data_IF_972255104196
#
_entry.id   IF_972255104196
#
_cell.length_a   1.000
_cell.length_b   1.000
_cell.length_c   1.000
_cell.angle_alpha   90.00
_cell.angle_beta   90.00
_cell.angle_gamma   90.00
#
_symmetry.space_group_name_H-M   'P 1'
#
loop_
_entity.id
_entity.type
_entity.pdbx_description
1 polymer ?
#
# COMPACT_ATOMS: atom_id res chain seq x y z
N UNK A 1 -25.13 19.87 89.71
CA UNK A 1 -25.51 20.97 89.95
C UNK A 1 -24.16 21.72 89.03
N UNK A 2 -24.46 22.35 87.63
CA UNK A 2 -23.76 23.08 86.55
C UNK A 2 -22.12 22.57 86.22
N UNK A 3 -21.88 23.57 85.12
CA UNK A 3 -22.12 23.44 84.10
C UNK A 3 -21.35 23.27 83.05
N UNK A 4 -21.16 23.17 81.77
CA UNK A 4 -20.99 23.99 80.15
C UNK A 4 -19.34 23.07 80.05
N UNK A 5 -18.53 22.50 78.70
CA UNK A 5 -19.29 23.11 77.63
C UNK A 5 -17.73 23.22 76.66
N UNK A 6 -17.82 22.85 75.52
CA UNK A 6 -16.83 23.00 74.51
C UNK A 6 -15.05 22.32 74.51
N UNK A 7 -14.73 21.79 73.96
CA UNK A 7 -14.70 21.98 72.27
C UNK A 7 -14.38 20.72 71.41
N UNK A 8 -14.33 20.32 70.16
CA UNK A 8 -13.74 19.54 69.70
C UNK A 8 -12.72 19.76 69.13
N UNK A 9 -11.70 19.07 68.26
CA UNK A 9 -11.00 19.08 66.96
C UNK A 9 -10.60 17.53 67.12
N UNK A 10 -11.06 16.84 65.98
CA UNK A 10 -10.11 16.46 64.65
C UNK A 10 -9.72 15.09 64.81
N UNK A 11 -10.06 13.94 64.53
CA UNK A 11 -9.53 13.09 63.87
C UNK A 11 -10.76 12.47 62.68
N UNK A 12 -10.76 12.92 61.22
CA UNK A 12 -11.22 11.94 60.17
C UNK A 12 -10.71 10.69 59.63
N UNK A 13 -11.27 9.36 60.21
CA UNK A 13 -10.86 8.58 59.86
C UNK A 13 -11.69 8.05 58.29
N UNK A 14 -10.85 8.53 57.28
CA UNK A 14 -12.09 8.13 55.73
C UNK A 14 -12.38 6.52 55.13
N UNK A 15 -13.27 6.43 55.94
CA UNK A 15 -13.40 5.09 55.13
C UNK A 15 -14.25 5.21 53.90
N UNK A 16 -12.63 5.06 52.95
CA UNK A 16 -13.30 5.10 51.04
C UNK A 16 -13.75 3.57 51.25
N UNK A 17 -15.14 3.66 50.84
CA UNK A 17 -15.76 2.29 50.64
C UNK A 17 -14.80 2.04 49.40
N UNK A 18 -14.28 1.48 49.06
CA UNK A 18 -13.85 0.67 47.62
C UNK A 18 -14.59 -0.02 46.77
N UNK A 19 -15.97 0.62 46.44
CA UNK A 19 -17.23 -0.07 45.56
C UNK A 19 -16.27 -0.70 44.43
N UNK A 20 -15.68 -1.77 44.78
CA UNK A 20 -15.79 -2.29 43.27
C UNK A 20 -16.79 -2.98 42.36
N UNK A 21 -17.58 -1.85 41.65
CA UNK A 21 -18.85 -2.20 40.66
C UNK A 21 -17.87 -3.32 39.51
N UNK A 22 -18.31 -4.42 40.26
CA UNK A 22 -18.28 -5.54 39.09
C UNK A 22 -19.33 -5.24 38.28
N UNK A 23 -18.86 -4.27 37.20
CA UNK A 23 -20.17 -4.04 35.98
C UNK A 23 -20.06 -5.50 35.51
N UNK A 24 -21.01 -6.89 36.12
CA UNK A 24 -21.20 -7.87 35.47
C UNK A 24 -22.14 -7.36 34.29
N UNK A 25 -20.98 -8.06 33.14
CA UNK A 25 -22.25 -7.76 31.74
C UNK A 25 -23.19 -8.47 32.14
N UNK A 26 -24.21 -7.72 31.98
CA UNK A 26 -25.55 -8.59 31.85
C UNK A 26 -25.54 -8.70 30.40
N UNK A 27 -26.15 -10.03 30.71
CA UNK A 27 -26.33 -11.33 30.39
C UNK A 27 -27.42 -10.15 28.66
N UNK A 28 -26.54 -10.91 27.13
CA UNK A 28 -27.51 -10.56 26.12
C UNK A 28 -28.65 -10.99 26.60
N UNK A 29 -29.78 -9.49 26.20
CA UNK A 29 -31.44 -10.00 26.31
C UNK A 29 -31.65 -10.39 25.00
N UNK A 30 -31.69 -11.84 24.84
CA UNK A 30 -32.72 -12.77 23.96
C UNK A 30 -34.07 -12.58 24.49
N UNK A 31 -34.37 -12.18 23.65
CA UNK A 31 -36.24 -12.24 24.01
C UNK A 31 -36.65 -12.72 22.24
N UNK A 32 -37.32 -14.30 22.45
CA UNK A 32 -38.21 -14.84 21.70
C UNK A 32 -39.58 -14.15 21.69
N UNK A 33 -40.06 -14.02 20.60
CA UNK A 33 -41.17 -13.38 20.24
C UNK A 33 -41.91 -14.28 19.04
N UNK A 34 -43.48 -14.37 19.54
CA UNK A 34 -44.08 -14.70 18.44
C UNK A 34 -45.11 -13.55 18.22
N UNK A 35 -45.39 -13.65 17.19
CA UNK A 35 -45.90 -11.57 16.72
C UNK A 35 -47.12 -12.28 15.62
N UNK A 36 -48.39 -12.61 16.44
CA UNK A 36 -49.58 -13.26 15.96
C UNK A 36 -50.42 -12.51 15.29
N UNK A 37 -50.04 -10.89 15.51
CA UNK A 37 -50.35 -9.65 15.03
C UNK A 37 -52.50 -9.47 14.76
N UNK A 38 -52.73 -10.14 15.76
CA UNK A 38 -54.16 -9.95 16.14
C UNK A 38 -54.46 -8.78 17.05
N UNK A 39 -53.55 -8.38 17.93
CA UNK A 39 -53.73 -6.72 18.92
C UNK A 39 -53.92 -5.58 17.89
N UNK A 40 -53.51 -5.62 16.39
CA UNK A 40 -53.54 -4.79 15.58
C UNK A 40 -55.02 -4.69 15.23
N UNK A 41 -55.13 -3.37 14.43
CA UNK A 41 -56.48 -2.47 13.97
C UNK A 41 -56.50 -3.16 12.52
N UNK A 42 -56.50 -3.84 11.94
CA UNK A 42 -56.67 -4.18 10.25
C UNK A 42 -58.54 -4.31 9.97
N UNK A 43 -57.99 -4.08 8.85
CA UNK A 43 -59.62 -3.94 7.82
C UNK A 43 -59.93 -5.43 7.58
N UNK A 44 -61.36 -5.69 7.42
CA UNK A 44 -61.48 -6.60 6.69
C UNK A 44 -62.37 -6.73 4.83
N UNK A 45 -61.79 -5.83 4.54
CA UNK A 45 -61.79 -5.09 3.26
C UNK A 45 -60.56 -4.86 2.51
N UNK A 46 -59.84 -4.58 3.23
CA UNK A 46 -58.72 -4.19 2.36
C UNK A 46 -57.33 -4.12 3.28
N UNK A 47 -56.18 -4.07 2.48
CA UNK A 47 -54.84 -4.14 3.66
C UNK A 47 -54.35 -3.10 4.09
N UNK A 48 -54.00 -2.71 5.40
CA UNK A 48 -54.02 -1.96 6.76
C UNK A 48 -52.41 -1.94 6.60
N UNK A 49 -51.82 -0.64 6.88
CA UNK A 49 -50.26 -0.82 6.95
C UNK A 49 -49.74 -1.12 8.24
N UNK A 50 -49.01 -1.53 8.78
CA UNK A 50 -48.66 -2.25 9.92
C UNK A 50 -47.69 -1.22 10.52
N UNK A 51 -48.14 -1.08 11.96
CA UNK A 51 -47.25 -0.17 12.77
C UNK A 51 -45.89 -0.06 13.00
N UNK A 52 -45.03 0.81 12.67
CA UNK A 52 -43.76 0.34 12.93
C UNK A 52 -43.78 0.13 14.91
N UNK A 53 -42.22 -0.28 14.48
CA UNK A 53 -41.77 -1.28 16.02
C UNK A 53 -43.27 -2.05 16.35
N UNK A 54 -43.75 -3.01 15.47
CA UNK A 54 -44.44 -3.98 15.65
C UNK A 54 -44.04 -5.20 15.94
N UNK A 55 -43.66 -5.13 16.90
CA UNK A 55 -42.66 -6.87 18.17
C UNK A 55 -41.57 -6.44 18.11
N UNK A 56 -40.93 -5.18 18.18
CA UNK A 56 -39.76 -4.67 17.76
C UNK A 56 -38.92 -4.86 16.51
N UNK A 57 -39.81 -5.08 15.31
CA UNK A 57 -39.87 -5.34 13.81
C UNK A 57 -40.59 -3.73 13.05
N UNK A 58 -40.04 -3.58 11.87
CA UNK A 58 -40.40 -3.32 10.74
C UNK A 58 -40.73 -3.96 9.36
N UNK A 59 -42.03 -4.05 9.61
CA UNK A 59 -42.57 -4.84 8.22
C UNK A 59 -43.29 -4.01 6.92
N UNK A 60 -41.62 -4.01 6.17
CA UNK A 60 -41.88 -3.19 5.37
C UNK A 60 -42.59 -3.83 3.89
N UNK A 61 -43.88 -3.07 3.45
CA UNK A 61 -44.64 -3.52 2.32
C UNK A 61 -45.51 -5.23 2.52
N UNK A 62 -45.48 -4.99 3.52
CA UNK A 62 -46.38 -6.02 4.34
C UNK A 62 -47.74 -5.24 4.53
N UNK A 63 -49.11 -5.86 4.80
CA UNK A 63 -49.99 -5.25 5.00
C UNK A 63 -51.25 -5.99 6.14
N UNK A 64 -51.63 -5.42 6.80
CA UNK A 64 -52.20 -6.54 8.02
C UNK A 64 -53.70 -6.52 7.25
N UNK A 65 -54.24 -7.36 7.86
CA UNK A 65 -55.81 -7.93 7.08
C UNK A 65 -56.62 -8.43 8.53
N UNK A 66 -57.74 -8.37 8.31
CA UNK A 66 -58.89 -9.23 9.37
C UNK A 66 -58.53 -10.14 8.45
N UNK A 67 -57.93 -11.83 8.77
CA UNK A 67 -58.49 -12.84 7.87
C UNK A 67 -59.41 -13.81 8.38
N UNK A 68 -60.03 -13.89 9.59
CA UNK A 68 -61.00 -13.93 9.76
C UNK A 68 -62.56 -13.67 9.44
N UNK A 69 -62.61 -12.42 9.09
CA UNK A 69 -63.75 -11.51 8.25
C UNK A 69 -63.74 -11.47 6.56
N UNK A 70 -62.42 -11.88 6.20
CA UNK A 70 -62.27 -11.20 4.54
C UNK A 70 -62.60 -12.29 3.86
N UNK A 71 -63.75 -11.93 2.90
CA UNK A 71 -64.48 -12.83 2.32
C UNK A 71 -65.17 -14.20 2.66
N UNK A 72 -65.02 -15.32 2.32
CA UNK A 72 -65.45 -16.53 2.39
C UNK A 72 -64.68 -17.23 2.84
N UNK A 73 -64.68 -18.24 3.22
CA UNK A 73 -63.54 -19.34 3.63
C UNK A 73 -63.36 -20.12 2.49
N UNK A 74 -63.69 -20.20 0.88
CA UNK A 74 -63.69 -20.78 -0.09
C UNK A 74 -63.32 -20.34 -1.32
N UNK A 75 -63.16 -18.60 -1.29
CA UNK A 75 -62.80 -17.53 -2.21
C UNK A 75 -61.40 -17.49 -1.78
N UNK A 76 -60.33 -17.46 -0.92
CA UNK A 76 -59.58 -17.00 -0.80
C UNK A 76 -58.75 -18.13 0.33
N UNK A 77 -57.12 -17.84 -0.06
CA UNK A 77 -55.90 -18.04 1.41
C UNK A 77 -55.91 -17.11 2.17
N UNK A 78 -56.74 -16.49 2.39
CA UNK A 78 -56.18 -15.31 3.84
C UNK A 78 -56.98 -16.25 4.78
N UNK A 79 -58.92 -16.48 4.78
CA UNK A 79 -59.11 -17.35 5.97
C UNK A 79 -58.30 -18.24 6.31
N UNK A 80 -57.65 -19.27 5.46
CA UNK A 80 -57.23 -20.40 5.72
C UNK A 80 -55.81 -20.25 6.46
N UNK A 81 -55.35 -19.02 6.31
CA UNK A 81 -54.30 -18.25 6.67
C UNK A 81 -53.84 -17.96 7.81
N UNK A 82 -55.26 -17.53 8.22
CA UNK A 82 -55.34 -17.30 9.71
C UNK A 82 -55.25 -18.19 10.47
N UNK A 83 -54.52 -18.48 11.46
CA UNK A 83 -54.23 -19.69 12.62
C UNK A 83 -54.47 -19.32 13.76
N UNK A 84 -53.74 -17.94 14.24
CA UNK A 84 -54.30 -16.85 15.28
C UNK A 84 -55.42 -15.66 15.07
N UNK A 85 -56.63 -15.50 15.31
CA UNK A 85 -57.43 -14.91 15.22
C UNK A 85 -57.44 -13.61 15.75
N UNK A 86 -58.03 -12.39 15.32
CA UNK A 86 -58.35 -12.38 14.07
C UNK A 86 -57.43 -12.29 12.65
N UNK A 87 -56.47 -11.71 12.88
CA UNK A 87 -55.36 -10.87 11.66
C UNK A 87 -54.28 -11.90 10.94
N UNK A 88 -53.76 -11.20 9.54
CA UNK A 88 -52.98 -11.81 9.15
C UNK A 88 -51.94 -10.97 8.58
N UNK A 89 -51.08 -10.78 8.40
CA UNK A 89 -50.13 -10.12 7.17
C UNK A 89 -50.35 -11.28 6.09
N UNK A 90 -50.22 -10.00 4.60
CA UNK A 90 -50.07 -10.49 3.33
C UNK A 90 -49.20 -9.69 2.55
N UNK A 91 -48.27 -10.27 2.22
CA UNK A 91 -47.52 -9.19 0.97
C UNK A 91 -48.12 -9.51 -0.50
N UNK A 92 -48.10 -8.66 -1.61
CA UNK A 92 -48.45 -8.71 -2.93
C UNK A 92 -47.62 -8.71 -3.87
N UNK A 93 -47.54 -8.55 -5.09
CA UNK A 93 -46.61 -8.22 -6.33
C UNK A 93 -46.31 -6.90 -6.25
N UNK A 94 -47.44 -6.16 -5.95
CA UNK A 94 -47.64 -4.49 -6.08
C UNK A 94 -46.63 -3.93 -4.66
N UNK A 95 -46.52 -4.63 -3.92
CA UNK A 95 -45.57 -3.89 -2.99
C UNK A 95 -44.19 -5.00 -2.70
N UNK A 96 -43.44 -5.24 -3.57
CA UNK A 96 -42.48 -5.94 -3.63
C UNK A 96 -41.13 -4.61 -3.43
N UNK A 97 -39.62 -5.37 -2.92
CA UNK A 97 -39.47 -6.49 -2.17
C UNK A 97 -40.29 -6.14 -0.83
N UNK A 98 -41.21 -7.14 -0.32
CA UNK A 98 -41.44 -7.71 1.11
C UNK A 98 -40.51 -7.69 2.18
N UNK A 99 -40.22 -6.67 3.41
CA UNK A 99 -39.37 -7.44 4.05
C UNK A 99 -39.32 -6.92 5.52
N UNK A 100 -38.55 -7.76 6.56
CA UNK A 100 -38.37 -7.60 7.73
C UNK A 100 -36.86 -7.00 8.22
N UNK A 101 -37.24 -6.09 8.93
CA UNK A 101 -36.08 -5.51 9.75
C UNK A 101 -36.51 -5.32 11.03
N UNK A 102 -35.27 -5.06 12.22
CA UNK A 102 -35.00 -4.59 14.09
C UNK A 102 -35.30 -3.32 13.65
N UNK A 103 -36.57 -2.66 14.36
CA UNK A 103 -36.62 -1.37 14.60
C UNK A 103 -35.74 -0.29 15.42
N UNK A 104 -34.85 0.55 14.88
CA UNK A 104 -33.84 1.15 14.72
C UNK A 104 -32.55 0.58 15.06
N UNK A 105 -32.50 -0.47 14.13
CA UNK A 105 -31.60 -1.02 13.69
C UNK A 105 -31.09 -2.55 14.74
N UNK A 106 -29.54 -3.40 14.87
CA UNK A 106 -29.58 -4.41 15.11
C UNK A 106 -29.61 -5.70 14.89
N UNK A 107 -30.09 -6.86 15.50
CA UNK A 107 -30.03 -7.82 14.88
C UNK A 107 -31.31 -8.72 15.38
N UNK A 108 -31.58 -10.21 14.39
CA UNK A 108 -32.82 -11.09 15.04
C UNK A 108 -32.60 -12.23 14.51
N UNK A 109 -33.34 -13.32 15.13
CA UNK A 109 -33.17 -14.37 14.27
C UNK A 109 -34.61 -14.85 14.03
N UNK A 110 -34.98 -14.92 12.71
CA UNK A 110 -36.31 -15.87 12.16
C UNK A 110 -36.26 -17.06 12.88
N UNK A 111 -37.44 -17.55 12.92
CA UNK A 111 -37.32 -18.74 13.60
C UNK A 111 -38.18 -19.95 12.46
N UNK A 112 -39.82 -19.21 12.79
CA UNK A 112 -40.75 -20.19 12.21
C UNK A 112 -42.07 -19.38 11.37
N UNK A 113 -43.05 -19.33 10.68
CA UNK A 113 -44.00 -18.52 10.82
C UNK A 113 -44.92 -19.55 9.98
N UNK A 114 -46.00 -19.07 9.84
CA UNK A 114 -47.34 -20.29 9.05
C UNK A 114 -47.29 -19.13 8.42
N UNK A 115 -47.14 -20.18 6.93
CA UNK A 115 -47.55 -19.49 5.46
C UNK A 115 -48.22 -20.08 4.34
N UNK A 116 -49.24 -19.32 4.14
CA UNK A 116 -49.91 -20.19 3.03
C UNK A 116 -49.92 -18.86 1.67
N UNK A 117 -50.30 -19.72 0.72
CA UNK A 117 -50.94 -18.76 -0.55
C UNK A 117 -52.21 -18.32 -0.24
N UNK A 118 -52.25 -17.27 -0.82
CA UNK A 118 -53.82 -16.04 -0.74
C UNK A 118 -54.47 -17.26 -1.77
N UNK A 119 -53.79 -17.08 -3.30
CA UNK A 119 -54.63 -17.87 -4.23
C UNK A 119 -53.78 -18.64 -5.29
N UNK A 120 -52.90 -19.42 -4.98
CA UNK A 120 -52.48 -19.88 -6.30
C UNK A 120 -51.76 -21.40 -5.45
N UNK A 121 -52.14 -22.35 -5.93
CA UNK A 121 -51.29 -23.49 -6.14
C UNK A 121 -50.71 -23.57 -6.59
N UNK A 122 -48.71 -24.23 -5.65
CA UNK A 122 -47.64 -24.26 -6.28
C UNK A 122 -47.34 -23.27 -6.37
N UNK A 123 -47.95 -21.67 -5.47
CA UNK A 123 -46.76 -20.53 -5.47
C UNK A 123 -45.09 -21.04 -5.09
N UNK A 124 -44.28 -20.18 -5.09
CA UNK A 124 -43.24 -20.59 -4.83
C UNK A 124 -42.79 -19.14 -3.99
N UNK A 125 -42.55 -19.16 -2.84
CA UNK A 125 -42.43 -18.18 -1.96
C UNK A 125 -40.48 -18.06 -1.37
N UNK A 126 -39.59 -16.99 -2.16
CA UNK A 126 -38.56 -17.06 -1.36
C UNK A 126 -38.26 -16.14 -0.69
N UNK A 127 -37.54 -16.54 0.26
CA UNK A 127 -37.02 -16.26 2.16
C UNK A 127 -35.29 -15.55 1.60
N UNK A 128 -35.20 -14.72 1.59
CA UNK A 128 -33.56 -14.32 1.81
C UNK A 128 -32.79 -13.14 2.95
N UNK A 129 -32.02 -14.12 3.59
CA UNK A 129 -31.48 -13.24 5.05
C UNK A 129 -30.67 -12.44 4.72
N UNK A 130 -29.78 -11.45 4.88
CA UNK A 130 -29.12 -10.39 5.04
C UNK A 130 -28.28 -10.60 6.01
N UNK A 131 -27.01 -10.23 5.91
CA UNK A 131 -26.36 -9.86 7.57
C UNK A 131 -25.27 -9.00 6.46
N UNK A 132 -25.34 -7.12 7.10
CA UNK A 132 -24.53 -6.46 6.81
C UNK A 132 -24.25 -6.29 4.99
N UNK A 133 -25.80 -6.32 4.21
CA UNK A 133 -25.31 -6.54 2.88
C UNK A 133 -25.44 -7.75 2.27
N UNK A 134 -24.66 -8.87 2.82
CA UNK A 134 -24.06 -10.05 2.42
C UNK A 134 -25.60 -10.86 2.33
N UNK A 135 -26.10 -11.62 1.74
CA UNK A 135 -27.16 -12.86 1.10
C UNK A 135 -26.11 -13.62 2.20
N UNK A 136 -26.96 -13.99 3.28
CA UNK A 136 -26.16 -15.41 4.56
C UNK A 136 -27.16 -17.02 3.87
N UNK A 137 -28.18 -16.81 4.01
CA UNK A 137 -29.38 -17.97 3.89
C UNK A 137 -30.21 -17.25 2.88
N UNK A 138 -30.44 -18.72 1.62
CA UNK A 138 -31.95 -18.31 1.15
C UNK A 138 -32.84 -19.59 0.98
N UNK A 139 -33.93 -19.09 1.24
CA UNK A 139 -35.12 -20.49 1.71
C UNK A 139 -35.95 -19.76 0.00
N UNK A 140 -36.29 -21.38 0.02
CA UNK A 140 -38.08 -21.58 -0.99
C UNK A 140 -38.99 -22.37 -0.71
N UNK A 141 -40.37 -21.74 -0.01
CA UNK A 141 -41.32 -22.32 0.02
C UNK A 141 -42.81 -23.05 -0.83
N UNK A 142 -43.19 -23.94 -0.88
CA UNK A 142 -44.30 -24.36 -1.59
C UNK A 142 -45.60 -24.21 -0.93
N UNK A 143 -46.29 -23.05 -0.53
CA UNK A 143 -47.40 -23.05 0.68
C UNK A 143 -48.65 -23.96 0.27
N UNK A 144 -49.03 -24.36 1.10
CA UNK A 144 -50.74 -24.77 0.73
C UNK A 144 -51.82 -23.27 0.44
N UNK A 145 -52.28 -23.66 -0.40
CA UNK A 145 -53.77 -21.93 -0.96
C UNK A 145 -54.88 -22.47 0.36
N UNK A 146 -55.07 -23.81 0.85
CA UNK A 146 -56.02 -24.23 1.57
C UNK A 146 -56.00 -24.54 2.98
N UNK A 147 -54.82 -24.41 3.50
CA UNK A 147 -54.46 -24.66 4.50
C UNK A 147 -52.95 -24.27 5.24
N UNK A 148 -52.66 -23.40 6.38
CA UNK A 148 -51.40 -22.63 6.76
C UNK A 148 -50.39 -24.07 6.89
N UNK A 149 -49.13 -23.61 6.57
CA UNK A 149 -48.27 -24.44 6.61
C UNK A 149 -47.44 -23.93 7.59
N UNK A 150 -46.82 -24.58 8.89
CA UNK A 150 -45.74 -24.10 9.83
C UNK A 150 -44.42 -24.45 9.17
N UNK A 151 -43.81 -23.12 8.35
CA UNK A 151 -42.48 -23.03 8.09
C UNK A 151 -41.45 -22.47 9.25
N UNK A 152 -39.96 -23.46 8.90
CA UNK A 152 -39.29 -22.90 9.82
C UNK A 152 -37.78 -22.16 8.95
N UNK A 153 -36.96 -21.43 9.36
CA UNK A 153 -36.17 -20.30 8.60
C UNK A 153 -34.61 -21.22 8.97
N UNK A 154 -34.35 -21.99 9.01
CA UNK A 154 -32.88 -22.17 9.61
C UNK A 154 -31.97 -21.25 8.92
N UNK A 155 -31.01 -21.38 10.07
CA UNK A 155 -29.33 -20.02 9.21
C UNK A 155 -29.60 -18.70 8.96
N UNK A 156 -31.15 -18.67 9.15
CA UNK A 156 -31.36 -17.20 9.70
C UNK A 156 -31.22 -16.16 10.87
N UNK A 157 -30.23 -16.41 11.21
CA UNK A 157 -29.49 -16.50 12.83
C UNK A 157 -28.51 -14.83 12.84
N UNK A 158 -28.89 -13.95 13.56
CA UNK A 158 -28.24 -12.78 13.80
C UNK A 158 -28.54 -12.09 12.43
N UNK A 159 -29.34 -11.80 11.73
CA UNK A 159 -29.74 -11.27 10.51
C UNK A 159 -30.26 -9.55 10.52
N UNK A 160 -30.09 -9.00 9.80
CA UNK A 160 -30.46 -7.25 10.31
C UNK A 160 -31.72 -7.31 9.20
N UNK A 161 -31.94 -8.23 8.29
CA UNK A 161 -32.76 -7.89 7.29
C UNK A 161 -33.12 -9.30 6.58
N UNK A 162 -34.30 -9.22 6.67
CA UNK A 162 -35.39 -10.54 5.84
C UNK A 162 -36.13 -10.05 4.27
N UNK A 163 -36.06 -10.59 3.38
CA UNK A 163 -36.47 -10.50 2.31
C UNK A 163 -37.11 -11.60 1.74
N UNK A 164 -39.00 -11.05 1.38
CA UNK A 164 -39.76 -12.14 0.46
C UNK A 164 -40.30 -11.66 -0.41
N UNK A 165 -40.20 -12.75 -1.48
CA UNK A 165 -40.86 -12.46 -2.23
C UNK A 165 -41.70 -13.94 -3.16
N UNK A 166 -42.40 -13.50 -4.21
CA UNK A 166 -43.19 -14.99 -4.45
C UNK A 166 -43.43 -14.66 -6.07
N UNK A 167 -43.65 -15.65 -6.44
CA UNK A 167 -43.39 -15.59 -7.95
C UNK A 167 -44.51 -17.39 -8.60
N UNK A 168 -44.68 -17.22 -9.60
CA UNK A 168 -45.61 -18.58 -10.05
C UNK A 168 -47.05 -18.90 -9.43
N UNK A 169 -47.21 -20.29 -9.72
CA UNK A 169 -48.48 -21.35 -9.25
C UNK A 169 -49.52 -20.84 -10.31
N UNK A 170 -50.33 -21.78 -10.28
CA UNK A 170 -51.90 -21.08 -10.67
C UNK A 170 -52.86 -20.79 -9.88
N UNK A 171 -54.23 -19.93 -10.28
CA UNK A 171 -55.16 -19.83 -9.73
C UNK A 171 -55.69 -21.12 -9.16
N UNK A 172 -56.03 -21.32 -7.56
CA UNK A 172 -56.68 -22.42 -7.33
C UNK A 172 -57.85 -23.00 -7.46
N UNK A 173 -58.61 -24.01 -7.57
CA UNK A 173 -60.05 -24.47 -8.58
C UNK A 173 -60.67 -23.98 -7.12
N UNK A 174 -61.98 -22.76 -7.72
CA UNK A 174 -62.79 -22.39 -6.85
C UNK A 174 -62.82 -21.10 -6.09
N UNK A 175 -61.19 -20.63 -6.54
CA UNK A 175 -60.85 -18.91 -5.41
C UNK A 175 -61.73 -18.07 -6.98
N UNK A 176 -61.97 -16.84 -6.45
CA UNK A 176 -62.65 -15.77 -7.20
C UNK A 176 -61.55 -14.45 -6.43
N UNK A 177 -61.44 -13.42 -7.26
CA UNK A 177 -61.09 -11.66 -7.10
C UNK A 177 -60.08 -11.31 -6.90
N UNK A 178 -59.34 -11.93 -8.08
CA UNK A 178 -57.27 -11.64 -7.47
C UNK A 178 -56.96 -11.38 -8.94
N UNK A 179 -57.69 -12.91 -9.99
CA UNK A 179 -56.62 -12.67 -11.55
C UNK A 179 -55.77 -13.22 -11.53
N UNK A 180 -55.04 -14.13 -10.47
CA UNK A 180 -53.89 -15.39 -10.35
C UNK A 180 -52.40 -14.22 -10.08
N UNK A 181 -52.93 -13.65 -9.14
CA UNK A 181 -51.46 -12.69 -8.29
C UNK A 181 -50.87 -13.81 -7.03
N UNK A 182 -49.23 -13.29 -7.11
CA UNK A 182 -48.63 -14.50 -6.07
C UNK A 182 -48.67 -14.04 -4.84
N UNK A 183 -49.78 -13.70 -4.08
CA UNK A 183 -49.76 -13.67 -2.89
C UNK A 183 -49.43 -14.50 -1.76
N UNK A 184 -48.99 -14.16 -0.84
CA UNK A 184 -48.37 -14.59 0.29
C UNK A 184 -49.22 -14.27 1.67
N UNK A 185 -49.11 -15.10 2.47
CA UNK A 185 -49.95 -14.56 3.90
C UNK A 185 -48.74 -15.43 4.97
N UNK A 186 -48.62 -14.80 6.28
CA UNK A 186 -47.73 -14.85 7.23
C UNK A 186 -48.79 -14.91 8.49
N UNK A 187 -48.56 -15.75 9.27
CA UNK A 187 -49.34 -15.71 10.85
C UNK A 187 -48.28 -16.17 11.63
N UNK A 188 -48.40 -15.52 13.53
CA UNK A 188 -47.65 -16.25 14.13
C UNK A 188 -46.35 -16.57 13.61
N UNK A 189 -45.89 -15.03 13.51
CA UNK A 189 -44.39 -15.17 13.13
C UNK A 189 -43.63 -15.17 14.59
N UNK A 190 -43.21 -16.49 14.99
CA UNK A 190 -41.66 -16.50 15.31
C UNK A 190 -40.68 -16.17 14.91
N UNK A 191 -40.34 -15.43 15.74
CA UNK A 191 -38.21 -14.68 16.05
C UNK A 191 -37.95 -14.12 17.24
N UNK A 192 -36.62 -13.87 17.15
CA UNK A 192 -35.79 -13.98 18.62
C UNK A 192 -34.96 -12.29 17.92
N UNK A 193 -35.81 -11.45 18.91
CA UNK A 193 -34.72 -9.98 18.79
C UNK A 193 -33.53 -10.25 19.42
N UNK A 194 -32.26 -9.81 19.26
CA UNK A 194 -31.10 -9.67 19.85
C UNK A 194 -30.25 -8.11 19.63
N UNK A 195 -30.25 -7.78 20.98
CA UNK A 195 -29.22 -6.33 20.74
C UNK A 195 -28.26 -6.68 20.01
N UNK A 196 -27.75 -5.50 19.25
CA UNK A 196 -26.22 -5.76 18.43
C UNK A 196 -25.90 -4.24 18.37
N UNK A 197 -24.30 -4.42 18.37
CA UNK A 197 -23.50 -2.94 18.90
C UNK A 197 -22.77 -3.08 17.49
N UNK A 198 -22.50 -1.58 16.93
CA UNK A 198 -22.51 -1.60 15.59
C UNK A 198 -20.70 -1.19 15.63
N UNK A 199 -19.87 -1.76 14.92
CA UNK A 199 -18.44 -1.75 14.67
C UNK A 199 -18.24 -0.79 13.67
N UNK A 200 -17.65 0.54 13.73
CA UNK A 200 -17.20 1.09 12.72
C UNK A 200 -15.76 1.70 12.20
N UNK A 201 -15.34 1.29 10.73
CA UNK A 201 -13.48 1.47 10.93
C UNK A 201 -13.94 3.17 10.32
N UNK A 202 -13.08 3.66 11.84
CA UNK A 202 -12.71 5.70 11.18
C UNK A 202 -11.80 5.57 11.70
N UNK A 203 -10.76 6.22 11.33
CA UNK A 203 -11.00 7.00 10.02
C UNK A 203 -10.69 5.72 9.03
N UNK A 204 -11.06 6.06 7.89
CA UNK A 204 -10.79 5.53 6.64
C UNK A 204 -9.30 5.11 6.33
N UNK A 205 -8.83 4.19 6.34
CA UNK A 205 -7.23 4.08 6.02
C UNK A 205 -6.68 4.06 5.18
N UNK A 206 -5.25 4.81 5.38
CA UNK A 206 -4.84 5.33 3.65
C UNK A 206 -3.52 4.04 3.56
N UNK A 207 -3.18 3.51 2.30
CA UNK A 207 -2.49 2.36 2.42
C UNK A 207 -2.83 0.86 2.25
N UNK A 208 -3.86 1.28 2.64
CA UNK A 208 -4.76 -0.62 2.91
C UNK A 208 -5.63 -0.42 3.42
N UNK A 209 -6.86 -1.30 3.63
CA UNK A 209 -7.69 -1.44 4.29
C UNK A 209 -8.00 -1.92 5.21
N UNK A 210 -9.26 -2.43 6.07
CA UNK A 210 -9.54 -2.63 7.03
C UNK A 210 -10.97 -2.69 7.24
N UNK A 211 -11.49 -3.90 7.48
CA UNK A 211 -12.34 -4.84 7.39
C UNK A 211 -12.78 -5.37 8.74
N UNK A 212 -13.66 -5.35 9.07
CA UNK A 212 -14.31 -6.18 10.39
C UNK A 212 -15.83 -6.82 9.97
N UNK A 213 -15.62 -8.34 11.06
CA UNK A 213 -16.71 -9.43 10.25
C UNK A 213 -16.86 -9.77 12.01
N UNK A 214 -18.17 -10.11 12.31
CA UNK A 214 -19.39 -8.83 11.92
C UNK A 214 -19.38 -7.68 12.29
N UNK A 215 -19.97 -6.62 11.35
CA UNK A 215 -20.07 -5.18 11.85
C UNK A 215 -20.76 -5.02 13.07
N UNK A 216 -22.27 -5.64 12.74
CA UNK A 216 -23.13 -5.68 13.86
C UNK A 216 -22.97 -7.39 14.79
N UNK A 217 -22.21 -7.13 15.89
CA UNK A 217 -21.86 -7.41 16.66
C UNK A 217 -23.04 -7.75 17.88
N UNK A 218 -23.56 -8.83 17.90
CA UNK A 218 -24.29 -9.29 19.01
C UNK A 218 -24.11 -9.22 20.42
N UNK A 219 -24.71 -8.44 21.41
CA UNK A 219 -24.17 -8.48 22.88
C UNK A 219 -23.79 -9.44 23.70
N UNK A 220 -22.50 -9.25 23.75
CA UNK A 220 -21.26 -9.50 24.54
C UNK A 220 -20.53 -11.31 23.52
N UNK A 221 -20.53 -10.92 22.42
CA UNK A 221 -20.01 -11.57 21.73
C UNK A 221 -18.46 -10.86 21.08
N UNK A 222 -17.86 -12.08 19.96
CA UNK A 222 -16.64 -10.93 19.43
C UNK A 222 -16.49 -10.31 17.92
N UNK A 223 -15.84 -9.87 18.02
CA UNK A 223 -15.80 -9.10 16.07
C UNK A 223 -13.88 -9.67 15.68
N UNK A 224 -13.52 -10.00 14.88
CA UNK A 224 -12.76 -9.61 13.90
C UNK A 224 -12.10 -8.42 13.25
N UNK A 225 -11.37 -7.79 13.21
CA UNK A 225 -11.18 -6.73 11.54
C UNK A 225 -9.60 -6.99 11.47
N UNK A 226 -9.77 -7.79 10.11
CA UNK A 226 -8.29 -7.71 9.42
C UNK A 226 -8.12 -6.33 8.71
N UNK A 227 -6.57 -6.03 8.31
CA UNK A 227 -6.01 -4.71 7.72
C UNK A 227 -5.75 -5.66 6.26
N UNK A 228 -5.36 -4.93 5.68
CA UNK A 228 -5.07 -5.82 4.19
C UNK A 228 -3.77 -4.23 3.96
N UNK A 229 -2.68 -4.38 4.04
CA UNK A 229 -1.65 -3.32 3.79
C UNK A 229 -1.54 -3.02 2.10
N UNK A 230 -1.86 -2.26 1.54
CA UNK A 230 -1.52 -1.85 -0.16
C UNK A 230 -0.09 -2.44 -0.46
N UNK A 231 0.61 -2.98 -1.47
CA UNK A 231 1.75 -3.35 -1.58
C UNK A 231 2.68 -2.15 -1.10
N UNK A 232 4.21 -2.48 -0.72
CA UNK A 232 5.14 -1.69 -0.14
C UNK A 232 4.91 -1.19 1.17
N UNK A 233 3.67 -1.39 1.98
CA UNK A 233 2.97 -1.10 3.41
C UNK A 233 3.34 -2.53 4.02
N UNK A 234 3.22 -2.04 5.24
CA UNK A 234 2.72 -3.13 6.49
C UNK A 234 1.69 -2.16 7.24
N UNK A 235 0.98 -3.37 8.29
CA UNK A 235 0.46 -2.69 9.11
C UNK A 235 1.20 -1.98 10.63
N UNK A 236 1.15 -0.76 11.06
CA UNK A 236 1.84 -0.53 11.78
C UNK A 236 1.50 -0.52 13.27
N UNK A 237 -0.31 -0.18 12.97
CA UNK A 237 -0.53 0.05 14.81
C UNK A 237 -2.27 -0.42 14.24
N UNK A 238 -2.89 -0.74 15.68
CA UNK A 238 -4.48 -0.45 15.57
C UNK A 238 -4.87 0.29 16.74
N UNK A 239 -6.21 0.41 16.69
CA UNK A 239 -6.89 1.00 17.30
C UNK A 239 -8.41 0.97 17.86
N UNK A 240 -8.70 0.85 19.09
CA UNK A 240 -9.97 0.21 19.48
C UNK A 240 -10.44 -1.38 19.28
N UNK A 241 -9.49 -2.41 19.23
CA UNK A 241 -9.07 -3.57 19.05
C UNK A 241 -7.71 -3.75 19.26
N UNK A 242 -7.76 -5.48 20.08
CA UNK A 242 -6.57 -5.55 20.33
C UNK A 242 -5.98 -6.90 18.76
N UNK A 243 -4.53 -6.32 19.01
CA UNK A 243 -3.86 -7.17 18.01
C UNK A 243 -3.65 -8.16 18.08
N UNK A 244 -3.25 -9.51 17.26
CA UNK A 244 -3.14 -10.93 18.00
C UNK A 244 -2.12 -11.24 17.03
N UNK A 245 -0.77 -10.57 18.11
CA UNK A 245 0.12 -11.11 18.03
C UNK A 245 0.95 -10.28 17.05
N UNK A 246 1.89 -10.96 16.12
CA UNK A 246 2.34 -10.11 14.91
C UNK A 246 1.81 -10.33 13.53
N UNK A 247 -0.07 -10.77 13.54
CA UNK A 247 -0.68 -10.58 12.68
C UNK A 247 -1.24 -9.20 12.05
N UNK A 248 -1.93 -9.58 10.79
CA UNK A 248 -3.01 -8.03 10.50
C UNK A 248 -4.18 -8.16 10.80
N UNK A 249 -4.42 -9.05 11.80
CA UNK A 249 -5.81 -9.21 12.68
C UNK A 249 -5.96 -8.57 13.96
N UNK A 250 -6.90 -7.95 14.34
CA UNK A 250 -7.08 -7.02 15.81
C UNK A 250 -8.66 -8.17 15.95
N UNK A 251 -9.31 -7.95 17.07
CA UNK A 251 -10.17 -8.50 18.07
C UNK A 251 -11.08 -7.47 18.92
N UNK A 252 -12.13 -7.69 18.68
CA UNK A 252 -12.78 -7.26 20.05
C UNK A 252 -13.36 -8.32 20.66
N UNK A 253 -13.44 -8.06 21.54
CA UNK A 253 -14.16 -9.13 22.78
C UNK A 253 -14.87 -8.82 23.38
N UNK A 254 -16.34 -9.81 23.64
CA UNK A 254 -17.51 -9.67 24.92
C UNK A 254 -17.49 -7.93 24.13
N UNK A 255 -17.99 -7.93 23.14
CA UNK A 255 -18.88 -6.41 22.52
C UNK A 255 -20.12 -5.63 23.39
N UNK A 256 -20.08 -5.14 24.15
CA UNK A 256 -21.16 -4.45 25.04
C UNK A 256 -21.48 -3.19 24.13
N UNK A 257 -21.04 -2.87 23.61
CA UNK A 257 -21.25 -1.15 23.12
C UNK A 257 -20.87 -0.90 21.80
N UNK A 258 -21.23 0.17 20.41
CA UNK A 258 -20.76 0.47 19.97
C UNK A 258 -19.11 0.64 19.99
N UNK A 259 -18.08 0.51 18.89
CA UNK A 259 -17.45 0.54 18.80
C UNK A 259 -16.30 0.93 17.70
N UNK A 260 -15.50 1.81 17.68
CA UNK A 260 -14.69 2.24 16.45
C UNK A 260 -13.06 1.79 16.20
N UNK A 261 -13.32 1.44 15.07
CA UNK A 261 -11.83 0.33 15.28
C UNK A 261 -10.79 1.16 14.05
N UNK A 262 -9.78 1.75 14.13
CA UNK A 262 -8.77 2.06 13.24
C UNK A 262 -7.58 1.20 13.05
N UNK A 263 -6.58 1.34 11.93
CA UNK A 263 -5.62 0.69 11.87
C UNK A 263 -4.23 1.97 10.91
N UNK A 264 -3.15 1.99 11.17
CA UNK A 264 -2.32 2.67 10.40
C UNK A 264 -1.44 1.90 9.67
N UNK A 265 -0.94 2.38 8.93
CA UNK A 265 0.09 1.57 7.80
C UNK A 265 1.56 2.50 7.70
N UNK A 266 2.77 1.86 7.74
CA UNK A 266 3.93 2.34 7.55
C UNK A 266 4.35 1.85 6.30
N UNK A 267 5.14 2.68 5.63
CA UNK A 267 6.29 2.10 4.23
C UNK A 267 7.15 0.77 4.79
N UNK A 268 7.54 0.16 3.93
CA UNK A 268 8.46 -1.17 4.01
C UNK A 268 9.68 -0.66 3.68
N UNK A 269 11.30 -0.52 4.21
CA UNK A 269 12.12 0.39 3.50
C UNK A 269 13.07 -0.82 3.89
N UNK A 270 13.91 -0.97 2.80
CA UNK A 270 15.55 -1.70 3.22
C UNK A 270 16.47 -0.97 3.12
N UNK A 271 17.35 -1.35 3.60
CA UNK A 271 18.60 -0.83 3.89
C UNK A 271 19.71 -1.18 2.37
N UNK A 272 20.24 -0.23 2.10
CA UNK A 272 21.44 -0.99 1.06
C UNK A 272 22.87 -0.78 1.93
N UNK A 273 23.21 -1.90 2.04
CA UNK A 273 24.86 -2.37 2.91
C UNK A 273 25.85 -1.96 1.78
N UNK A 274 26.61 -0.73 2.45
CA UNK A 274 27.59 -0.20 1.24
C UNK A 274 29.20 -1.08 2.09
N UNK A 275 29.54 -1.26 0.97
CA UNK A 275 30.80 -2.24 1.27
C UNK A 275 31.98 -0.74 1.13
N UNK A 276 32.84 -0.14 1.95
CA UNK A 276 33.52 0.65 2.28
C UNK A 276 35.08 0.67 1.07
N UNK A 277 34.83 0.98 0.31
CA UNK A 277 35.87 0.91 -0.75
C UNK A 277 37.33 1.95 -0.32
N UNK A 278 38.76 0.97 -0.94
CA UNK A 278 39.53 1.79 -0.53
C UNK A 278 39.93 3.19 -1.83
N UNK A 279 40.55 4.20 -1.60
CA UNK A 279 41.28 5.06 -2.26
C UNK A 279 39.37 5.89 -2.94
N UNK A 280 38.61 5.97 -2.30
CA UNK A 280 37.38 6.85 -2.33
C UNK A 280 35.97 6.65 -1.17
N UNK A 281 35.41 7.29 -1.32
CA UNK A 281 34.12 7.25 -0.72
C UNK A 281 32.92 6.48 -1.54
N UNK A 282 31.60 6.14 -0.79
CA UNK A 282 30.38 5.85 -1.85
C UNK A 282 29.33 5.91 -1.36
N UNK A 283 28.56 6.50 -1.06
CA UNK A 283 27.16 6.60 -0.74
C UNK A 283 26.19 6.61 -1.45
N UNK A 284 24.93 5.99 -0.56
CA UNK A 284 23.70 5.92 -1.00
C UNK A 284 22.73 6.83 -1.04
N UNK A 285 21.51 7.27 -1.56
CA UNK A 285 20.63 8.00 -1.20
C UNK A 285 19.54 8.34 -2.06
N UNK A 286 17.61 7.39 -1.71
CA UNK A 286 17.75 7.21 0.10
C UNK A 286 18.29 6.01 0.42
N UNK A 287 18.37 5.81 2.18
CA UNK A 287 19.17 4.76 2.42
C UNK A 287 18.32 4.89 3.66
N UNK A 288 17.31 3.81 4.45
CA UNK A 288 17.10 2.62 4.00
C UNK A 288 16.35 3.30 2.71
N UNK A 289 15.95 2.35 1.70
CA UNK A 289 15.01 3.00 0.43
C UNK A 289 13.73 2.12 0.73
N UNK A 290 12.62 3.04 0.37
CA UNK A 290 11.03 2.19 0.47
C UNK A 290 11.01 1.24 -0.97
N UNK A 291 10.40 0.44 -0.44
CA UNK A 291 10.06 -0.74 -1.15
C UNK A 291 9.49 -0.42 -2.61
N UNK A 292 10.22 -1.00 -3.70
CA UNK A 292 9.80 -0.96 -4.99
C UNK A 292 10.13 0.41 -5.49
N UNK A 293 11.35 1.32 -5.06
CA UNK A 293 11.69 2.33 -4.92
C UNK A 293 12.73 2.38 -5.88
N UNK A 294 13.33 3.38 -5.92
CA UNK A 294 15.15 3.88 -6.44
C UNK A 294 15.98 4.07 -5.45
N UNK A 295 16.87 3.96 -5.62
CA UNK A 295 18.28 4.58 -5.01
C UNK A 295 19.29 5.04 -6.02
N UNK A 296 20.03 5.96 -5.68
CA UNK A 296 21.47 6.61 -6.24
C UNK A 296 22.07 6.12 -5.35
N UNK A 297 23.73 5.63 -5.89
CA UNK A 297 24.83 5.82 -4.94
C UNK A 297 26.26 6.42 -6.09
N UNK A 298 26.59 7.49 -5.15
CA UNK A 298 27.16 8.15 -5.75
C UNK A 298 28.71 8.07 -5.20
N UNK A 299 29.74 7.29 -6.71
CA UNK A 299 31.24 7.31 -5.61
C UNK A 299 31.93 8.63 -5.83
N UNK A 300 32.97 8.75 -4.92
CA UNK A 300 33.74 10.23 -4.85
C UNK A 300 35.46 9.78 -4.76
N UNK A 301 35.77 9.51 -5.75
CA UNK A 301 37.37 9.13 -6.13
C UNK A 301 38.43 9.59 -5.31
N UNK A 302 39.19 9.31 -4.29
CA UNK A 302 40.46 9.88 -4.20
C UNK A 302 41.02 10.64 -5.18
N UNK A 303 41.79 11.54 -4.75
CA UNK A 303 42.79 12.43 -5.53
C UNK A 303 43.31 11.51 -6.59
N UNK A 304 43.83 11.62 -7.59
CA UNK A 304 44.65 11.11 -8.75
C UNK A 304 43.72 9.51 -8.97
N UNK A 305 42.88 9.23 -8.21
CA UNK A 305 41.84 8.18 -8.53
C UNK A 305 40.55 8.45 -9.53
N UNK A 306 39.72 7.29 -10.27
CA UNK A 306 38.82 7.04 -10.72
C UNK A 306 37.99 6.14 -10.74
N UNK A 307 36.80 5.72 -10.85
CA UNK A 307 35.97 5.11 -10.74
C UNK A 307 36.46 3.79 -11.70
N UNK A 308 36.33 2.56 -11.41
CA UNK A 308 37.09 1.53 -12.19
C UNK A 308 35.40 0.53 -12.22
N UNK A 309 35.33 0.03 -10.91
CA UNK A 309 33.61 -0.90 -11.46
C UNK A 309 32.92 0.01 -10.15
N UNK A 310 31.98 -0.64 -10.47
CA UNK A 310 30.84 -0.93 -9.15
C UNK A 310 30.00 -2.01 -8.90
N UNK A 311 29.83 -2.56 -8.38
CA UNK A 311 29.10 -4.02 -7.60
C UNK A 311 27.92 -4.00 -7.09
N UNK A 312 26.52 -4.71 -7.28
CA UNK A 312 25.20 -4.41 -6.51
C UNK A 312 24.59 -3.12 -7.08
N UNK A 313 24.98 -2.33 -8.34
CA UNK A 313 24.07 -1.62 -8.73
C UNK A 313 24.36 -1.65 -10.38
N UNK A 314 23.66 -0.28 -11.03
CA UNK A 314 24.32 -0.32 -12.76
C UNK A 314 24.60 0.62 -12.74
N UNK A 315 25.80 1.21 -12.91
CA UNK A 315 26.13 2.25 -13.84
C UNK A 315 25.72 3.23 -14.37
N UNK A 316 26.02 4.27 -14.22
CA UNK A 316 24.86 5.39 -14.87
C UNK A 316 25.65 6.29 -15.89
N UNK A 317 26.09 5.47 -17.44
CA UNK A 317 27.02 5.90 -17.90
C UNK A 317 28.33 5.60 -17.68
N UNK A 318 28.97 6.79 -18.05
CA UNK A 318 30.53 7.14 -17.45
C UNK A 318 30.41 8.13 -15.84
N UNK A 319 29.47 8.61 -15.59
CA UNK A 319 29.49 9.00 -14.35
C UNK A 319 29.76 8.29 -13.22
N UNK A 320 30.34 8.60 -12.01
CA UNK A 320 30.52 8.48 -10.43
C UNK A 320 29.28 7.89 -9.97
N UNK A 321 28.36 7.71 -10.95
CA UNK A 321 26.91 7.76 -9.92
C UNK A 321 26.17 5.86 -10.48
N UNK A 322 25.72 5.22 -9.41
CA UNK A 322 25.45 3.69 -9.76
C UNK A 322 23.87 3.75 -9.03
N UNK A 323 23.05 3.51 -9.99
CA UNK A 323 21.63 3.13 -9.87
C UNK A 323 21.04 2.00 -9.30
N UNK A 324 20.52 1.45 -8.46
CA UNK A 324 19.34 0.35 -7.43
C UNK A 324 18.23 0.95 -8.31
N UNK A 325 17.33 0.28 -9.06
CA UNK A 325 15.93 0.14 -9.64
C UNK A 325 14.95 -0.40 -9.39
N UNK A 326 13.44 -0.43 -8.51
CA UNK A 326 12.80 -1.54 -7.34
C UNK A 326 13.53 -2.17 -6.83
N UNK A 327 13.95 -1.97 -5.60
CA UNK A 327 14.19 -2.51 -4.28
C UNK A 327 13.20 -3.28 -3.71
N UNK A 328 13.13 -4.05 -3.90
CA UNK A 328 12.48 -5.28 -2.90
C UNK A 328 12.90 -6.18 -1.92
N UNK A 329 14.33 -5.88 -1.72
CA UNK A 329 14.94 -6.62 -0.21
C UNK A 329 15.98 -5.92 -0.24
N UNK A 330 16.82 -6.06 1.18
CA UNK A 330 18.20 -5.42 1.50
C UNK A 330 19.24 -5.80 0.52
N UNK A 331 19.79 -4.49 0.25
CA UNK A 331 21.02 -4.85 -1.10
C UNK A 331 22.54 -4.40 -0.39
N UNK A 332 23.60 -4.57 -1.02
CA UNK A 332 25.07 -4.35 -0.62
C UNK A 332 25.48 -3.72 -2.46
N UNK A 333 25.99 -2.74 -1.69
CA UNK A 333 26.59 -2.11 -2.82
C UNK A 333 27.69 -1.89 -2.81
N UNK A 334 28.80 -1.48 -3.78
CA UNK A 334 30.48 -1.74 -3.60
C UNK A 334 30.70 -0.88 -5.04
N UNK A 335 31.93 -0.20 -4.45
CA UNK A 335 32.51 0.90 -5.72
C UNK A 335 34.17 0.45 -5.80
N UNK A 336 35.16 0.48 -6.84
CA UNK A 336 36.61 0.10 -6.88
C UNK A 336 37.18 1.11 -7.40
N UNK A 337 38.16 1.30 -7.35
CA UNK A 337 39.02 3.11 -7.93
C UNK A 337 40.37 2.24 -8.41
N UNK A 338 40.69 2.68 -9.62
CA UNK A 338 41.92 2.54 -9.68
C UNK A 338 42.59 3.94 -9.74
N UNK A 339 43.88 3.73 -10.15
CA UNK A 339 45.04 5.49 -10.39
C UNK A 339 44.38 5.87 -11.75
N UNK A 340 44.44 7.17 -11.83
CA UNK A 340 44.00 7.46 -13.56
C UNK A 340 45.16 7.20 -13.98
N UNK A 341 45.23 7.41 -15.08
CA UNK A 341 46.02 8.03 -16.39
C UNK A 341 46.01 8.73 -17.50
N UNK A 342 47.25 9.36 -17.53
CA UNK A 342 47.42 10.83 -18.85
C UNK A 342 47.70 10.44 -19.51
N UNK A 343 47.41 10.35 -21.05
CA UNK A 343 48.12 10.25 -22.24
C UNK A 343 48.39 11.75 -22.12
N UNK A 344 49.73 11.63 -23.09
CA UNK A 344 51.16 12.59 -23.30
C UNK A 344 51.08 12.09 -24.71
N UNK A 345 50.95 13.84 -25.06
CA UNK A 345 50.56 13.94 -26.77
C UNK A 345 52.09 14.23 -26.82
N UNK A 346 52.43 13.70 -27.81
CA UNK A 346 54.01 13.92 -28.27
C UNK A 346 53.79 14.75 -29.99
N UNK A 347 53.79 15.93 -30.14
CA UNK A 347 53.53 16.51 -31.21
C UNK A 347 55.40 16.55 -32.02
N UNK A 348 54.89 15.91 -32.96
CA UNK A 348 55.91 15.71 -34.20
C UNK A 348 55.95 16.43 -34.65
N UNK A 349 57.53 17.21 -35.05
CA UNK A 349 57.53 18.09 -36.15
C UNK A 349 57.78 17.54 -37.63
N UNK A 350 57.77 18.02 -38.89
CA UNK A 350 58.74 17.50 -40.00
C UNK A 350 59.87 17.11 -40.48
N UNK A 351 60.66 17.43 -39.28
CA UNK A 351 62.02 17.80 -39.07
C UNK A 351 62.30 16.68 -37.45
N UNK A 352 61.86 15.85 -37.05
CA UNK A 352 61.97 14.96 -36.30
C UNK A 352 61.00 14.21 -35.44
N UNK A 353 61.45 13.46 -34.76
CA UNK A 353 59.90 12.05 -34.52
C UNK A 353 60.54 12.58 -32.72
N UNK A 354 58.90 12.49 -32.51
CA UNK A 354 59.11 12.56 -30.41
C UNK A 354 58.24 11.38 -30.11
N UNK A 355 58.62 10.49 -29.04
CA UNK A 355 58.22 9.20 -28.48
C UNK A 355 58.49 9.49 -27.04
N UNK A 356 57.42 9.34 -26.28
CA UNK A 356 57.33 9.01 -24.90
C UNK A 356 56.65 8.16 -24.18
N UNK A 357 57.61 7.89 -23.24
CA UNK A 357 57.48 6.63 -22.31
C UNK A 357 57.48 6.73 -20.80
N UNK A 358 56.87 5.87 -19.92
CA UNK A 358 55.44 5.50 -20.47
C UNK A 358 54.16 6.32 -21.17
N UNK A 359 53.12 5.67 -22.12
CA UNK A 359 52.15 6.72 -22.53
C UNK A 359 51.03 5.63 -22.77
N UNK A 360 50.08 5.73 -22.28
CA UNK A 360 49.38 6.61 -20.74
C UNK A 360 50.44 6.28 -19.49
N UNK A 361 50.44 7.54 -19.22
CA UNK A 361 51.28 7.43 -17.47
C UNK A 361 50.19 7.38 -16.25
N UNK A 362 50.50 6.76 -15.09
CA UNK A 362 49.77 6.96 -13.97
C UNK A 362 50.07 8.22 -13.54
N UNK A 363 48.56 8.98 -12.85
CA UNK A 363 48.84 10.18 -11.82
C UNK A 363 50.03 10.09 -10.90
N UNK A 364 50.85 11.11 -11.12
CA UNK A 364 52.29 11.08 -10.10
C UNK A 364 53.02 10.26 -10.76
N UNK A 365 52.70 9.78 -11.64
CA UNK A 365 54.22 8.79 -12.84
C UNK A 365 54.58 9.96 -13.40
N UNK A 366 56.18 9.59 -13.99
CA UNK A 366 57.23 10.11 -14.50
C UNK A 366 57.27 9.74 -16.01
N UNK A 367 57.61 10.56 -17.15
CA UNK A 367 57.30 10.14 -18.04
C UNK A 367 58.89 10.59 -19.24
N UNK A 368 59.63 10.15 -20.04
CA UNK A 368 60.83 10.22 -20.64
C UNK A 368 60.32 10.28 -21.71
N UNK A 369 60.64 11.42 -22.47
CA UNK A 369 60.72 11.56 -24.17
C UNK A 369 61.37 11.78 -24.83
N UNK A 370 61.69 11.24 -26.02
CA UNK A 370 63.13 10.78 -26.84
C UNK A 370 62.52 11.76 -27.94
N UNK A 371 63.74 12.67 -28.59
CA UNK A 371 63.42 13.13 -29.59
C UNK A 371 64.24 12.33 -30.69
N UNK A 372 64.14 12.14 -32.02
CA UNK A 372 65.51 11.69 -33.09
C UNK A 372 65.10 12.66 -33.99
N UNK A 373 66.34 13.70 -34.39
CA UNK A 373 65.92 14.50 -34.98
C UNK A 373 66.43 13.33 -36.55
N UNK A 374 65.74 14.50 -37.79
CA UNK A 374 66.88 14.04 -39.12
C UNK A 374 67.62 14.64 -39.24
N UNK A 375 68.14 13.83 -40.54
CA UNK A 375 69.47 14.31 -41.12
C UNK A 375 69.15 15.52 -41.60
N UNK A 376 70.52 16.87 -41.26
CA UNK A 376 70.38 18.43 -41.15
C UNK A 376 69.91 18.68 -40.13
N UNK A 377 68.73 18.18 -39.22
CA UNK A 377 67.90 18.95 -38.04
C UNK A 377 68.40 18.97 -36.95
N UNK A 378 69.25 18.83 -36.38
CA UNK A 378 69.63 18.92 -34.78
C UNK A 378 68.45 19.64 -34.04
N UNK A 379 68.38 18.96 -32.36
CA UNK A 379 67.13 19.29 -31.73
C UNK A 379 67.95 20.71 -31.35
N UNK A 380 66.90 21.69 -31.19
CA UNK A 380 67.14 23.26 -30.98
C UNK A 380 67.04 22.67 -29.08
N UNK A 381 65.92 22.16 -28.72
CA UNK A 381 64.86 22.09 -27.70
C UNK A 381 63.25 21.30 -27.60
N UNK A 382 63.32 21.65 -25.97
CA UNK A 382 61.30 20.79 -26.28
C UNK A 382 60.92 21.86 -25.52
N UNK A 383 59.58 21.62 -25.66
CA UNK A 383 58.59 22.19 -24.90
C UNK A 383 57.17 21.42 -24.39
N UNK A 384 57.01 21.59 -23.18
CA UNK A 384 56.10 20.81 -22.49
C UNK A 384 56.89 19.52 -21.74
N UNK A 385 58.00 20.02 -21.39
CA UNK A 385 59.40 18.83 -20.38
C UNK A 385 60.29 19.55 -20.26
N UNK A 386 61.09 19.19 -19.30
CA UNK A 386 62.70 19.49 -18.69
C UNK A 386 63.22 18.36 -19.56
N UNK A 387 64.40 19.07 -20.40
CA UNK A 387 65.30 18.64 -20.88
C UNK A 387 66.50 18.38 -20.20
N UNK A 388 67.09 16.74 -20.30
CA UNK A 388 68.36 16.11 -19.29
C UNK A 388 69.47 16.43 -20.35
N UNK A 389 70.06 17.30 -19.43
CA UNK A 389 71.46 18.08 -19.63
C UNK A 389 71.49 18.02 -21.78
N UNK A 390 72.53 18.04 -22.30
CA UNK A 390 72.60 18.16 -23.36
C UNK A 390 71.99 17.20 -24.41
N UNK A 391 71.23 15.75 -24.29
CA UNK A 391 70.74 15.28 -24.41
C UNK A 391 69.93 15.15 -25.91
N UNK A 392 69.21 14.29 -26.11
CA UNK A 392 67.98 14.29 -27.18
C UNK A 392 66.74 13.70 -26.46
N UNK A 393 66.71 14.22 -24.88
CA UNK A 393 65.56 13.51 -23.93
C UNK A 393 65.14 14.44 -23.47
N UNK A 394 63.91 14.34 -22.84
CA UNK A 394 63.26 15.20 -21.99
C UNK A 394 62.29 14.34 -20.55
N UNK A 395 61.80 14.75 -19.45
CA UNK A 395 61.33 14.31 -18.57
C UNK A 395 60.02 15.68 -18.06
N UNK A 396 58.99 14.55 -18.10
CA UNK A 396 57.67 14.69 -17.07
C UNK A 396 57.88 14.63 -15.71
N UNK A 397 58.10 14.92 -15.07
CA UNK A 397 57.94 14.34 -12.94
C UNK A 397 55.88 14.79 -12.95
N UNK A 398 55.88 14.01 -11.89
CA UNK A 398 54.62 14.39 -11.62
C UNK A 398 53.25 14.42 -12.19
N UNK A 399 53.01 13.49 -13.30
CA UNK A 399 52.19 13.76 -14.16
C UNK A 399 50.73 14.20 -13.28
N UNK A 400 50.15 14.96 -13.14
CA UNK A 400 48.28 15.25 -12.86
C UNK A 400 47.28 15.52 -13.73
N UNK A 401 47.55 15.55 -14.72
CA UNK A 401 46.77 15.34 -15.83
C UNK A 401 47.37 15.55 -17.15
N UNK A 402 46.70 15.36 -18.72
CA UNK A 402 47.29 15.16 -19.77
C UNK A 402 48.36 16.34 -19.92
N UNK A 403 49.16 16.10 -20.79
CA UNK A 403 50.32 17.17 -21.29
C UNK A 403 50.64 16.78 -22.87
N UNK A 404 51.16 18.09 -23.10
CA UNK A 404 51.48 17.83 -24.55
C UNK A 404 52.73 18.47 -24.85
N UNK A 405 53.87 17.84 -25.27
CA UNK A 405 55.24 18.01 -25.59
C UNK A 405 55.83 17.71 -26.73
N UNK A 406 56.81 18.54 -27.06
CA UNK A 406 57.28 18.87 -28.59
C UNK A 406 58.70 19.01 -28.89
N UNK A 407 59.57 18.43 -29.42
CA UNK A 407 60.82 18.85 -29.95
C UNK A 407 60.51 19.69 -31.06
N UNK A 408 61.60 20.44 -30.62
CA UNK A 408 61.87 21.87 -31.77
C UNK A 408 63.56 21.35 -32.30
N UNK A 409 63.64 21.47 -33.72
CA UNK A 409 64.71 21.24 -34.35
C UNK A 409 64.89 22.39 -35.26
N UNK A 410 66.42 23.00 -35.95
CA UNK A 410 67.00 23.56 -36.31
C UNK A 410 67.47 23.22 -37.55
N UNK A 411 67.81 24.10 -38.57
CA UNK A 411 68.69 23.38 -39.38
C UNK A 411 70.20 23.39 -39.06
N UNK A 412 71.15 22.33 -39.19
CA UNK A 412 72.65 22.51 -39.08
C UNK A 412 73.06 23.60 -39.59
N UNK A 413 73.83 24.47 -38.68
CA UNK A 413 74.75 25.45 -39.77
C UNK A 413 76.01 24.70 -40.11
N UNK A 414 76.36 25.19 -41.03
CA UNK A 414 77.40 23.99 -41.67
C UNK A 414 78.94 25.01 -40.87
N UNK A 415 79.62 24.31 -40.07
CA UNK A 415 80.53 24.64 -39.57
C UNK A 415 81.68 24.02 -40.78
N UNK A 416 82.38 25.28 -40.95
CA UNK A 416 83.27 25.57 -41.75
C UNK A 416 84.21 24.07 -41.33
N UNK A 417 85.10 23.48 -42.02
CA UNK A 417 86.27 22.22 -41.46
C UNK A 417 86.56 23.14 -41.14
N UNK A 418 87.88 22.06 -40.09
CA UNK A 418 88.98 22.91 -39.81
C UNK A 418 89.87 22.93 -40.94
N UNK A 419 89.85 22.25 -42.30
CA UNK A 419 90.79 22.35 -43.14
C UNK A 419 89.93 23.94 -43.98
N UNK A 420 88.67 24.27 -44.38
CA UNK A 420 88.26 25.36 -44.45
C UNK A 420 88.56 26.91 -43.62
N UNK A 421 88.88 26.16 -42.20
CA UNK A 421 89.11 27.72 -41.51
C UNK A 421 90.60 27.81 -41.84
N UNK A 422 91.78 26.81 -42.22
CA UNK A 422 92.86 27.28 -42.23
C UNK A 422 93.28 27.83 -43.32
N UNK A 423 92.26 27.48 -44.98
CA UNK A 423 92.31 28.15 -45.99
C UNK A 423 91.83 29.49 -45.66
N UNK A 424 90.71 29.69 -45.30
CA UNK A 424 90.35 31.17 -45.06
C UNK A 424 91.70 31.97 -44.11
N UNK A 425 91.98 31.06 -42.66
CA UNK A 425 93.39 32.04 -42.68
C UNK A 425 94.16 32.51 -43.57
N UNK A 426 95.18 31.24 -44.24
CA UNK A 426 95.79 31.36 -45.34
C UNK A 426 95.25 32.32 -46.12
N UNK A 427 94.37 32.84 -46.61
CA UNK A 427 93.40 33.31 -47.39
C UNK A 427 94.00 34.93 -46.96
N UNK A 428 93.48 35.10 -45.70
CA UNK A 428 93.64 36.61 -45.12
C UNK A 428 95.06 36.89 -44.91
N UNK A 429 96.31 36.27 -45.01
CA UNK A 429 97.40 36.15 -44.23
C UNK A 429 98.51 36.51 -45.79
N UNK A 430 98.01 35.78 -46.75
CA UNK A 430 98.02 36.15 -48.23
C UNK A 430 97.78 37.49 -48.78
N UNK A 431 96.34 38.24 -48.89
CA UNK A 431 96.30 39.35 -48.92
C UNK A 431 96.83 40.29 -48.33
N UNK A 432 97.54 40.61 -47.09
CA UNK A 432 98.53 40.99 -45.94
C UNK A 432 99.37 41.29 -47.03
N UNK A 433 100.31 40.06 -47.25
CA UNK A 433 101.58 40.22 -47.77
C UNK A 433 101.80 41.34 -49.55
N UNK A 434 100.79 41.28 -50.02
CA UNK A 434 100.48 41.97 -51.38
C UNK A 434 101.01 43.69 -50.87
N UNK A 435 100.73 43.94 -49.93
CA UNK A 435 100.77 45.89 -49.80
C UNK A 435 102.09 46.14 -49.20
N UNK A 436 103.14 45.42 -48.73
CA UNK A 436 103.95 45.85 -48.49
C UNK A 436 105.21 45.60 -49.49
N UNK A 437 104.90 45.39 -50.76
CA UNK A 437 106.44 44.84 -51.94
C UNK A 437 106.08 46.37 -52.72
N UNK A 438 105.41 47.34 -52.42
CA UNK A 438 105.64 48.42 -53.54
C UNK A 438 105.97 49.86 -53.07
N UNK A 439 106.76 49.75 -51.79
CA UNK A 439 107.56 50.68 -51.65
C UNK A 439 108.83 50.49 -50.97
N UNK A 440 109.93 50.39 -52.25
CA UNK A 440 111.24 50.66 -52.31
C UNK A 440 111.53 50.47 -53.44
#
# INVERSE_FOLDING_TARGET
>A
MRLRSLSASWFRTALLACGLSLLAAAPAQVQTMTQNFDGLTCSSTSGTAIPANTGGLTWTNFLCLNGSSFGTATENGYRPGTQSAPNIIFSSPMFQPAQVTPFGGGVFTLNSAYLTAAWNDGLQVRVEAFRSGASVQVLTFTPSATTATLVTFPGMVNVDRVVFSSAGGTLHPGYVGSGNTTHFVLDDVNYTLVTAHAITVAPAPINGTLSCTPTLVPNGTNATCTATPAPGYQVSTFSGCTRVGTSNDCQLTNVTAPATVSATFTPITYPITITPPSNGTLACTPNPVNHGSSATCTATPAPGYQVSTFSGCTRVGTSNDCQLTNVTAPATVSATFALATYTITAANDPNGTLTCTPNPVTHGGNVTCMATPAAGYPLSGFTGCTQVGTGNTCTLTNVTGPATVAAVFTVAIPTLSQWALMLLGLGAAGLGARRLRRAA
#
